data_IF_050783576701
#
_entry.id   IF_050783576701
#
_cell.length_a   1.000
_cell.length_b   1.000
_cell.length_c   1.000
_cell.angle_alpha   90.00
_cell.angle_beta   90.00
_cell.angle_gamma   90.00
#
_symmetry.space_group_name_H-M   'P 1'
#
loop_
_entity.id
_entity.type
_entity.pdbx_description
1 polymer ?
#
# COMPACT_ATOMS: atom_id res chain seq x y z
N UNK A 1 6.93 -24.76 -29.17
CA UNK A 1 6.20 -25.16 -28.07
C UNK A 1 6.92 -25.26 -26.83
N UNK A 2 6.91 -25.15 -25.79
CA UNK A 2 7.73 -24.73 -24.85
C UNK A 2 7.02 -25.84 -23.77
N UNK A 3 7.58 -26.81 -23.17
CA UNK A 3 7.23 -27.84 -23.07
C UNK A 3 7.53 -27.91 -21.32
N UNK A 4 6.57 -27.38 -20.91
CA UNK A 4 5.89 -26.83 -19.47
C UNK A 4 6.81 -27.78 -18.26
N UNK A 5 6.37 -29.15 -18.77
CA UNK A 5 7.07 -30.01 -18.05
C UNK A 5 8.42 -29.98 -17.49
N UNK A 6 9.42 -29.57 -18.34
CA UNK A 6 11.12 -29.45 -18.55
C UNK A 6 11.03 -28.43 -17.27
N UNK A 7 10.41 -27.77 -17.16
CA UNK A 7 10.47 -25.89 -16.33
C UNK A 7 10.02 -26.85 -14.52
N UNK A 8 11.04 -26.75 -13.88
CA UNK A 8 11.03 -26.81 -12.07
C UNK A 8 10.44 -26.18 -11.87
N UNK A 9 10.83 -24.60 -12.20
CA UNK A 9 10.42 -23.62 -12.04
C UNK A 9 8.38 -23.38 -11.85
N UNK A 10 8.20 -23.88 -13.12
CA UNK A 10 6.66 -24.18 -13.10
C UNK A 10 6.03 -24.93 -12.07
N UNK A 11 7.05 -26.08 -11.41
CA UNK A 11 6.00 -26.84 -10.50
C UNK A 11 5.94 -26.41 -9.21
N UNK A 12 6.68 -25.10 -8.69
CA UNK A 12 6.39 -24.39 -7.45
C UNK A 12 5.89 -23.33 -7.36
N UNK A 13 5.52 -22.51 -8.84
CA UNK A 13 4.75 -21.55 -9.41
C UNK A 13 3.38 -22.02 -9.24
N UNK A 14 2.90 -22.81 -9.78
CA UNK A 14 1.29 -23.50 -9.53
C UNK A 14 1.22 -23.77 -8.29
N UNK A 15 1.85 -24.07 -7.02
CA UNK A 15 0.95 -24.16 -6.30
C UNK A 15 1.17 -22.91 -5.63
N UNK A 16 1.89 -22.57 -5.53
CA UNK A 16 2.01 -20.67 -4.98
C UNK A 16 1.19 -19.82 -5.70
N UNK A 17 0.58 -19.31 -6.88
CA UNK A 17 -0.27 -19.12 -7.17
C UNK A 17 -1.85 -19.86 -6.98
N UNK A 18 -1.83 -21.13 -6.73
CA UNK A 18 -3.13 -21.49 -6.04
C UNK A 18 -3.37 -21.41 -4.93
N UNK A 19 -2.02 -21.13 -4.12
CA UNK A 19 -2.48 -20.82 -3.10
C UNK A 19 -2.84 -18.95 -2.52
N UNK A 20 -1.93 -17.97 -3.41
CA UNK A 20 -2.59 -16.92 -3.37
C UNK A 20 -4.07 -16.81 -4.12
N UNK A 21 -4.39 -17.24 -4.71
CA UNK A 21 -5.94 -16.82 -5.41
C UNK A 21 -6.86 -17.44 -4.21
N UNK A 22 -6.34 -18.93 -3.65
CA UNK A 22 -7.63 -19.54 -2.79
C UNK A 22 -7.68 -18.48 -1.63
N UNK A 23 -6.05 -18.21 -1.24
CA UNK A 23 -6.35 -16.97 0.10
C UNK A 23 -6.82 -15.65 -0.25
N UNK A 24 -6.93 -15.46 -1.89
CA UNK A 24 -7.66 -14.12 -1.98
C UNK A 24 -9.07 -14.30 -2.28
N UNK A 25 -9.72 -15.45 -2.04
CA UNK A 25 -10.82 -15.83 -2.17
C UNK A 25 -11.48 -16.56 -0.53
N UNK A 26 -10.77 -16.66 0.09
CA UNK A 26 -11.48 -17.31 1.03
C UNK A 26 -11.25 -16.39 2.69
N UNK A 27 -10.38 -15.39 2.47
CA UNK A 27 -9.51 -14.21 3.60
C UNK A 27 -10.71 -14.00 4.63
N UNK A 28 -12.12 -14.16 4.30
CA UNK A 28 -13.06 -13.32 5.71
C UNK A 28 -13.28 -14.78 6.45
N UNK A 29 -12.91 -15.98 6.32
CA UNK A 29 -13.62 -16.77 6.73
C UNK A 29 -12.19 -17.87 8.23
N UNK A 30 -11.46 -17.93 8.12
CA UNK A 30 -10.57 -18.76 8.60
C UNK A 30 -9.73 -17.66 9.30
N UNK A 31 -9.55 -18.16 10.41
CA UNK A 31 -9.03 -17.11 11.73
C UNK A 31 -6.78 -17.15 11.23
N UNK A 32 -6.21 -16.36 11.37
CA UNK A 32 -4.86 -16.51 11.41
C UNK A 32 -4.14 -17.64 11.67
N UNK A 33 -4.81 -18.21 12.94
CA UNK A 33 -4.17 -18.98 13.92
C UNK A 33 -4.24 -20.30 13.08
N UNK A 34 -5.76 -20.55 12.76
CA UNK A 34 -6.31 -22.12 11.62
C UNK A 34 -5.55 -22.46 10.75
N UNK A 35 -4.87 -21.07 10.17
CA UNK A 35 -3.98 -21.29 9.02
C UNK A 35 -2.54 -21.98 9.50
N UNK A 36 -2.16 -21.25 10.54
CA UNK A 36 -0.77 -21.78 11.24
C UNK A 36 -0.76 -23.20 11.53
N UNK A 37 -1.77 -23.38 12.21
CA UNK A 37 -2.45 -24.55 13.13
C UNK A 37 -2.33 -25.72 11.83
N UNK A 38 -3.29 -25.41 10.84
CA UNK A 38 -2.95 -26.15 9.73
C UNK A 38 -1.76 -26.33 8.60
N UNK A 39 -1.16 -25.33 8.90
CA UNK A 39 0.36 -25.26 7.79
C UNK A 39 1.73 -25.95 9.27
N UNK A 40 1.16 -25.68 10.07
CA UNK A 40 2.19 -26.62 10.81
C UNK A 40 1.13 -28.44 11.19
N UNK A 41 0.47 -28.74 10.99
CA UNK A 41 -0.06 -30.18 10.86
C UNK A 41 0.40 -30.84 9.33
N UNK A 42 0.31 -29.88 8.35
CA UNK A 42 0.43 -30.25 7.21
C UNK A 42 2.47 -30.57 6.97
N UNK A 43 3.02 -29.75 8.20
CA UNK A 43 4.61 -29.93 8.13
C UNK A 43 4.34 -31.31 8.95
N UNK A 44 3.84 -31.33 10.14
CA UNK A 44 4.65 -32.67 11.41
C UNK A 44 3.97 -33.85 10.43
N UNK A 45 2.85 -33.86 9.23
CA UNK A 45 2.60 -35.11 8.37
C UNK A 45 3.95 -35.19 7.22
N UNK A 46 4.18 -34.48 6.59
CA UNK A 46 5.45 -34.39 5.90
C UNK A 46 6.73 -34.65 6.27
N UNK A 47 6.68 -34.24 7.57
CA UNK A 47 8.09 -34.57 8.50
C UNK A 47 7.80 -36.34 8.67
N UNK A 48 6.99 -36.70 9.23
CA UNK A 48 6.89 -38.14 9.52
C UNK A 48 6.78 -39.36 8.33
N UNK A 49 5.87 -38.82 6.85
CA UNK A 49 6.40 -39.15 5.63
C UNK A 49 7.56 -38.98 5.05
N UNK A 50 8.49 -38.29 5.38
CA UNK A 50 10.07 -38.11 4.91
C UNK A 50 10.77 -39.14 6.01
N UNK A 51 10.76 -39.05 7.26
CA UNK A 51 11.45 -39.98 8.22
C UNK A 51 10.96 -41.38 8.28
N UNK A 52 9.95 -41.64 7.26
CA UNK A 52 9.31 -43.35 6.92
C UNK A 52 9.99 -43.59 5.48
N UNK A 53 10.28 -42.59 5.20
CA UNK A 53 11.06 -42.51 3.66
C UNK A 53 12.49 -43.12 4.08
N UNK A 54 13.39 -42.01 4.64
CA UNK A 54 15.02 -42.64 4.66
C UNK A 54 14.93 -44.15 5.18
N UNK A 55 14.17 -44.75 5.93
CA UNK A 55 13.83 -46.01 6.21
C UNK A 55 14.52 -47.32 5.03
N UNK A 56 14.21 -46.94 3.88
CA UNK A 56 14.46 -47.57 2.50
C UNK A 56 13.50 -47.53 2.17
N UNK A 57 12.99 -46.70 1.32
CA UNK A 57 11.66 -46.92 0.25
C UNK A 57 12.00 -45.11 -0.79
N UNK A 58 11.64 -45.82 -1.76
CA UNK A 58 12.13 -45.31 -3.18
C UNK A 58 11.02 -43.96 -3.44
N UNK A 59 10.59 -43.40 -1.72
CA UNK A 59 9.48 -42.23 -2.07
C UNK A 59 9.89 -41.32 -1.38
N UNK A 60 11.26 -40.79 -1.61
CA UNK A 60 12.15 -40.33 -0.51
C UNK A 60 11.95 -39.06 -1.88
N UNK A 61 11.77 -38.80 -2.75
CA UNK A 61 11.88 -37.91 -4.10
C UNK A 61 10.43 -37.14 -4.16
N UNK A 62 9.22 -38.20 -3.83
CA UNK A 62 8.24 -38.03 -3.99
C UNK A 62 7.50 -37.15 -2.75
N UNK A 63 8.36 -37.69 -1.50
CA UNK A 63 7.60 -37.05 -0.31
C UNK A 63 8.21 -35.42 -0.17
N UNK A 64 9.63 -35.49 -0.72
CA UNK A 64 10.65 -34.43 -0.84
C UNK A 64 9.66 -33.00 -1.94
N UNK A 65 9.31 -33.24 -3.08
CA UNK A 65 8.00 -32.63 -4.22
C UNK A 65 7.03 -32.12 -3.61
N UNK A 66 6.10 -32.97 -2.83
CA UNK A 66 5.00 -32.76 -1.49
C UNK A 66 5.38 -32.09 -0.83
N UNK A 67 6.67 -32.24 -0.34
CA UNK A 67 6.54 -31.01 0.60
C UNK A 67 6.86 -29.51 0.37
N UNK A 68 8.04 -29.78 -0.89
CA UNK A 68 8.01 -28.11 -1.57
C UNK A 68 6.68 -27.63 -2.01
N UNK A 69 5.67 -28.29 -2.42
CA UNK A 69 4.33 -28.24 -2.84
C UNK A 69 3.54 -27.61 -1.98
N UNK A 70 3.48 -28.28 -0.72
CA UNK A 70 2.98 -27.60 0.03
C UNK A 70 3.38 -26.45 1.12
N UNK A 71 4.67 -26.24 1.08
CA UNK A 71 5.23 -25.23 1.48
C UNK A 71 5.06 -23.80 0.59
N UNK A 72 5.21 -24.11 -0.43
CA UNK A 72 4.67 -22.88 -1.76
C UNK A 72 3.06 -22.82 -1.78
N UNK A 73 2.42 -23.54 -1.43
CA UNK A 73 0.74 -23.64 -1.38
C UNK A 73 0.41 -22.48 -0.01
N UNK A 74 1.39 -23.25 1.06
CA UNK A 74 1.21 -22.45 2.46
C UNK A 74 1.30 -20.97 2.10
N UNK A 75 2.49 -20.48 1.59
CA UNK A 75 3.09 -19.63 1.44
C UNK A 75 2.40 -18.68 0.32
N UNK A 76 2.07 -19.02 -0.68
CA UNK A 76 1.04 -18.10 -1.53
C UNK A 76 -0.39 -17.77 -0.40
N UNK A 77 -1.05 -18.99 0.32
CA UNK A 77 -2.09 -18.36 0.45
C UNK A 77 -2.41 -17.52 1.59
N UNK A 78 -0.44 -17.59 2.74
CA UNK A 78 -0.45 -16.08 3.19
C UNK A 78 -0.55 -15.02 2.23
N UNK A 79 0.21 -14.92 0.99
CA UNK A 79 0.31 -13.51 0.88
C UNK A 79 -0.78 -13.72 0.38
N UNK A 80 -1.51 -13.67 -0.62
CA UNK A 80 -2.87 -13.82 -0.85
C UNK A 80 -3.80 -13.03 -0.09
N UNK A 81 -4.03 -13.69 1.32
CA UNK A 81 -4.70 -13.06 3.25
C UNK A 81 -4.15 -11.95 2.97
N UNK A 82 -2.77 -11.74 2.85
CA UNK A 82 -2.24 -10.21 3.48
C UNK A 82 -2.63 -9.49 2.40
N UNK A 83 -2.48 -9.93 1.04
CA UNK A 83 -2.81 -8.83 -0.29
C UNK A 83 -4.34 -8.66 0.12
N UNK A 84 -5.38 -9.23 0.61
CA UNK A 84 -6.59 -8.78 0.85
C UNK A 84 -6.79 -7.70 1.59
N UNK A 85 -7.61 -6.71 1.27
CA UNK A 85 -7.78 -5.60 1.75
C UNK A 85 -9.17 -5.39 1.96
N UNK A 86 -9.41 -4.88 3.41
CA UNK A 86 -10.89 -4.89 3.85
C UNK A 86 -11.48 -3.75 3.48
N UNK A 87 -13.17 -3.92 2.69
CA UNK A 87 -13.22 -2.05 2.97
C UNK A 87 -13.62 -1.87 4.41
N UNK A 88 -13.41 -0.55 4.90
CA UNK A 88 -13.49 -0.16 5.86
C UNK A 88 -15.36 -0.03 6.02
N UNK A 89 -15.74 0.03 5.04
CA UNK A 89 -17.19 0.16 5.13
C UNK A 89 -17.91 0.86 5.49
N UNK A 90 -17.34 2.52 5.27
CA UNK A 90 -17.46 3.72 5.72
C UNK A 90 -18.24 4.06 4.84
N UNK A 91 -19.74 4.72 5.75
CA UNK A 91 -21.02 5.22 5.40
C UNK A 91 -20.15 6.48 3.77
N UNK A 92 -21.12 6.60 3.07
CA UNK A 92 -20.22 7.04 2.01
C UNK A 92 -21.33 9.11 2.35
N UNK A 93 -20.85 9.97 2.01
CA UNK A 93 -21.39 11.18 2.33
C UNK A 93 -21.61 11.64 3.95
N UNK A 94 -21.15 10.89 4.91
CA UNK A 94 -20.88 11.28 5.99
C UNK A 94 -20.13 12.17 6.73
N UNK A 95 -20.00 13.51 7.58
CA UNK A 95 -18.92 13.68 8.02
C UNK A 95 -17.98 12.96 9.07
N UNK A 96 -17.07 12.42 9.05
CA UNK A 96 -16.03 12.00 9.71
C UNK A 96 -14.64 12.73 9.96
N UNK A 97 -14.15 12.38 11.44
CA UNK A 97 -12.75 12.45 11.44
C UNK A 97 -11.86 11.51 11.60
N UNK A 98 -11.11 11.57 11.01
CA UNK A 98 -9.69 11.01 10.29
C UNK A 98 -8.52 10.94 11.04
N UNK A 99 -8.04 10.33 11.57
CA UNK A 99 -6.72 9.84 12.03
C UNK A 99 -5.38 8.78 11.89
N UNK A 100 -4.83 9.29 11.10
CA UNK A 100 -3.81 8.70 10.03
C UNK A 100 -2.45 9.47 10.08
N UNK A 101 -1.65 9.02 9.02
CA UNK A 101 -0.53 9.44 8.76
C UNK A 101 -0.36 9.31 7.06
N UNK A 102 0.36 10.84 7.08
CA UNK A 102 0.68 11.20 5.36
C UNK A 102 1.63 10.02 4.90
N UNK A 103 1.54 9.27 4.07
CA UNK A 103 2.51 8.30 3.11
C UNK A 103 2.83 9.28 2.35
N UNK A 104 2.67 10.63 1.71
CA UNK A 104 3.05 11.21 0.58
C UNK A 104 3.02 12.80 0.60
N UNK A 105 4.04 13.19 0.53
CA UNK A 105 3.61 14.82 0.47
C UNK A 105 2.75 15.40 -0.71
N UNK A 106 2.22 16.30 0.10
CA UNK A 106 0.60 16.99 -1.21
C UNK A 106 1.05 17.16 -2.53
N UNK A 107 0.43 16.47 -3.34
CA UNK A 107 0.47 17.15 -4.81
C UNK A 107 -0.37 18.41 -5.44
N UNK A 108 0.25 19.22 -5.80
CA UNK A 108 -0.97 20.56 -6.37
C UNK A 108 -1.59 20.22 -7.44
N UNK A 109 -2.64 20.30 -7.25
CA UNK A 109 -3.58 20.28 -8.46
C UNK A 109 -5.24 20.88 -8.67
N UNK A 110 -4.57 22.29 -9.31
CA UNK A 110 -5.19 23.40 -9.19
C UNK A 110 -5.46 23.96 -7.92
N UNK A 111 -6.66 24.07 -7.41
CA UNK A 111 -7.01 24.71 -5.80
C UNK A 111 -6.79 23.61 -5.34
N UNK A 112 -6.51 22.33 -5.47
CA UNK A 112 -6.48 21.65 -4.32
C UNK A 112 -5.74 20.90 -4.13
N UNK A 113 -4.55 20.40 -2.87
CA UNK A 113 -3.68 19.54 -2.67
C UNK A 113 -4.37 18.12 -2.81
N UNK A 114 -3.77 17.27 -2.97
CA UNK A 114 -4.50 15.67 -3.16
C UNK A 114 -2.77 14.78 -2.64
N UNK A 115 -3.08 14.01 -1.70
CA UNK A 115 -1.90 13.17 -0.94
C UNK A 115 -2.99 11.99 -0.73
N UNK A 116 -1.92 10.59 0.01
CA UNK A 116 -2.29 9.36 0.10
C UNK A 116 -2.10 9.80 1.35
N UNK A 117 -3.61 9.32 2.24
CA UNK A 117 -3.58 9.28 3.93
C UNK A 117 -3.72 7.86 4.19
N UNK A 118 -2.83 7.24 4.94
CA UNK A 118 -3.11 6.35 6.14
C UNK A 118 -4.05 6.62 7.34
N UNK A 119 -5.42 6.27 7.04
CA UNK A 119 -6.20 6.35 8.00
C UNK A 119 -6.02 4.38 9.04
N UNK A 120 -5.97 4.95 10.17
CA UNK A 120 -5.78 4.13 11.32
C UNK A 120 -7.30 3.81 12.17
N UNK A 121 -7.67 5.39 12.45
CA UNK A 121 -8.93 5.64 12.76
C UNK A 121 -9.47 6.19 12.14
N UNK A 122 -11.25 6.52 12.47
CA UNK A 122 -12.25 6.96 11.69
C UNK A 122 -12.92 7.40 13.41
N UNK A 123 -13.73 8.11 13.60
CA UNK A 123 -14.72 8.74 13.92
C UNK A 123 -16.30 9.69 13.30
N UNK A 124 -16.99 8.34 13.58
CA UNK A 124 -18.04 8.96 12.71
C UNK A 124 -18.93 9.18 13.77
N UNK A 125 -20.37 9.49 14.04
CA UNK A 125 -21.74 9.43 14.44
C UNK A 125 -22.02 8.28 15.86
N UNK A 126 -21.49 7.22 15.18
CA UNK A 126 -21.75 6.04 15.89
C UNK A 126 -20.25 5.86 16.95
N UNK A 127 -19.28 6.48 16.61
CA UNK A 127 -18.16 6.29 17.93
C UNK A 127 -17.28 6.33 16.80
N UNK A 128 -15.76 6.00 17.79
CA UNK A 128 -14.69 5.61 17.00
C UNK A 128 -14.41 4.10 16.40
N UNK A 129 -14.02 4.11 15.25
CA UNK A 129 -13.58 2.55 14.71
C UNK A 129 -12.23 2.59 14.16
N UNK A 130 -11.54 1.86 14.57
CA UNK A 130 -9.89 1.37 14.26
C UNK A 130 -10.51 0.86 12.35
N UNK A 131 -9.54 1.66 11.66
CA UNK A 131 -9.76 1.17 10.48
C UNK A 131 -8.31 1.04 10.10
N UNK A 132 -8.11 0.62 8.75
CA UNK A 132 -6.57 -0.09 8.04
C UNK A 132 -6.58 0.18 6.73
N UNK A 133 -6.92 1.55 6.17
CA UNK A 133 -7.21 1.91 5.00
C UNK A 133 -6.16 2.69 4.23
N UNK A 134 -6.20 3.01 3.16
CA UNK A 134 -5.47 4.82 2.43
C UNK A 134 -6.85 5.34 1.85
N UNK A 135 -6.79 6.72 2.55
CA UNK A 135 -7.74 7.31 1.33
C UNK A 135 -7.01 8.46 0.40
N UNK A 136 -7.76 8.77 -0.22
CA UNK A 136 -7.12 9.72 -1.30
C UNK A 136 -7.95 11.46 -0.78
N UNK A 137 -6.87 11.82 -0.07
CA UNK A 137 -7.36 13.10 0.49
C UNK A 137 -7.10 14.60 -0.58
N UNK A 138 -8.03 15.27 -0.86
CA UNK A 138 -8.59 16.88 -0.81
C UNK A 138 -8.47 17.36 -0.27
N UNK A 139 -7.53 18.33 0.31
CA UNK A 139 -7.48 19.77 1.11
C UNK A 139 -7.31 21.35 -0.17
N UNK A 140 -7.78 21.90 0.62
CA UNK A 140 -7.70 23.39 -0.32
C UNK A 140 -6.99 24.14 0.96
N UNK A 141 -6.00 23.96 0.94
CA UNK A 141 -4.38 24.97 1.39
C UNK A 141 -4.85 26.55 1.76
N UNK A 142 -5.33 26.69 3.22
CA UNK A 142 -5.48 28.36 3.51
C UNK A 142 -4.56 28.93 3.36
N UNK A 143 -4.32 29.95 3.33
CA UNK A 143 -3.44 31.34 3.31
C UNK A 143 -2.48 31.20 4.21
N UNK A 144 -2.40 30.61 5.71
CA UNK A 144 -1.75 30.35 7.17
C UNK A 144 -1.37 28.86 6.30
N UNK A 145 -2.28 27.75 5.47
CA UNK A 145 -2.16 26.51 6.57
C UNK A 145 -0.38 25.96 5.63
N UNK A 146 0.06 25.67 7.27
CA UNK A 146 0.86 24.52 6.71
C UNK A 146 0.80 23.48 5.50
N UNK A 147 1.52 22.87 4.64
CA UNK A 147 1.40 21.98 3.79
C UNK A 147 2.18 20.47 4.85
N UNK A 148 0.92 19.96 5.51
CA UNK A 148 1.39 18.48 5.74
C UNK A 148 2.33 17.68 5.31
N UNK A 149 3.53 17.60 5.94
CA UNK A 149 4.41 16.61 5.47
C UNK A 149 4.72 15.07 5.59
N UNK A 150 4.98 14.64 4.54
CA UNK A 150 4.53 13.04 4.59
C UNK A 150 5.69 12.36 5.73
N UNK A 151 4.79 11.30 6.57
CA UNK A 151 5.18 10.34 7.39
C UNK A 151 4.84 11.23 8.83
N UNK A 152 4.16 12.50 8.54
CA UNK A 152 3.62 13.27 9.80
C UNK A 152 2.26 12.47 10.21
N UNK A 153 1.87 12.56 11.36
CA UNK A 153 0.47 11.86 11.96
C UNK A 153 -0.67 13.17 12.11
N UNK A 154 -2.00 13.15 11.50
CA UNK A 154 -2.47 14.70 11.40
C UNK A 154 -3.50 13.91 11.70
N UNK A 155 -4.83 14.96 12.11
CA UNK A 155 -6.17 14.50 12.31
C UNK A 155 -6.82 15.63 11.20
N UNK A 156 -7.69 15.36 10.29
CA UNK A 156 -8.55 15.69 9.56
C UNK A 156 -9.94 15.30 9.52
N UNK A 157 -10.67 16.29 9.35
CA UNK A 157 -12.37 16.38 9.39
C UNK A 157 -12.65 16.56 7.91
N UNK A 158 -13.89 15.94 7.57
CA UNK A 158 -14.06 16.48 5.91
C UNK A 158 -15.16 15.04 6.15
N UNK A 159 -15.49 15.22 4.65
CA UNK A 159 -16.57 13.82 4.02
C UNK A 159 -15.40 12.84 3.43
N UNK A 160 -16.30 11.72 3.81
CA UNK A 160 -15.32 10.39 2.36
C UNK A 160 -16.66 9.82 1.70
N UNK A 161 -16.36 9.71 0.54
CA UNK A 161 -17.07 9.14 -0.62
C UNK A 161 -16.33 7.79 -1.16
N UNK A 162 -17.29 7.14 -1.28
CA UNK A 162 -16.50 5.74 -1.99
C UNK A 162 -15.77 6.23 -3.59
N UNK A 163 -14.80 5.59 -3.61
CA UNK A 163 -14.29 5.35 -5.34
C UNK A 163 -15.18 5.04 -6.06
N UNK A 164 -15.37 5.76 -6.92
CA UNK A 164 -16.25 5.34 -8.50
C UNK A 164 -15.47 5.25 -9.36
N UNK A 165 -16.09 4.51 -10.59
CA UNK A 165 -16.10 4.69 -12.06
C UNK A 165 -16.52 6.20 -12.11
N UNK A 166 -15.44 6.44 -13.31
CA UNK A 166 -15.92 7.59 -14.51
C UNK A 166 -17.44 7.50 -15.25
N UNK A 167 -17.39 5.88 -15.58
CA UNK A 167 -18.73 5.65 -16.25
C UNK A 167 -18.58 6.06 -17.70
N UNK A 168 -17.51 5.76 -18.57
CA UNK A 168 -17.20 6.05 -19.68
C UNK A 168 -17.08 4.67 -20.12
N UNK A 169 -17.30 3.98 -21.81
CA UNK A 169 -17.35 3.12 -22.06
C UNK A 169 -15.89 2.95 -22.43
N UNK A 170 -15.43 1.90 -22.20
CA UNK A 170 -13.48 1.85 -22.52
C UNK A 170 -12.66 2.08 -21.59
N UNK A 171 -13.01 2.82 -20.59
CA UNK A 171 -12.44 3.58 -19.70
C UNK A 171 -11.96 1.71 -18.57
N UNK A 172 -10.39 2.10 -18.17
CA UNK A 172 -10.30 0.73 -16.91
C UNK A 172 -10.97 1.07 -15.73
N UNK A 173 -11.34 -0.18 -15.50
CA UNK A 173 -12.08 -0.29 -14.14
C UNK A 173 -11.26 0.19 -12.81
N UNK A 174 -11.13 1.86 -13.03
CA UNK A 174 -10.68 2.79 -11.74
C UNK A 174 -11.01 2.25 -10.54
N UNK A 175 -12.17 1.70 -9.80
CA UNK A 175 -12.28 1.51 -9.19
C UNK A 175 -12.05 -0.11 -8.23
N UNK A 176 -11.53 -0.87 -9.19
CA UNK A 176 -11.30 -1.98 -8.87
C UNK A 176 -9.66 -1.96 -9.03
N UNK A 177 -9.20 -1.50 -9.46
CA UNK A 177 -7.76 -0.68 -9.27
C UNK A 177 -7.05 -0.18 -8.29
N UNK A 178 -7.99 1.21 -7.49
CA UNK A 178 -8.01 1.78 -6.41
C UNK A 178 -8.37 0.27 -4.94
N UNK A 179 -9.12 -0.24 -5.10
CA UNK A 179 -9.63 -1.55 -4.27
C UNK A 179 -8.15 -1.87 -3.66
N UNK A 180 -7.62 -2.48 -5.21
CA UNK A 180 -5.91 -3.47 -4.92
C UNK A 180 -5.30 -2.29 -4.28
N UNK A 181 -4.69 -1.10 -4.35
CA UNK A 181 -3.91 -0.35 -3.40
C UNK A 181 -4.65 0.07 -2.64
N UNK A 182 -5.26 -0.23 -1.72
CA UNK A 182 -6.15 -0.17 -0.64
C UNK A 182 -6.74 1.20 -0.07
N UNK A 183 -7.14 1.85 -1.30
CA UNK A 183 -8.17 3.28 -1.74
C UNK A 183 -9.47 2.70 -1.93
N UNK A 184 -10.51 2.60 -0.68
CA UNK A 184 -11.42 2.60 -0.63
C UNK A 184 -12.31 4.10 -1.30
N UNK A 185 -11.93 4.70 -0.39
CA UNK A 185 -12.54 6.43 -0.17
C UNK A 185 -11.88 7.58 -0.54
N UNK A 186 -12.26 8.32 -1.35
CA UNK A 186 -11.90 9.68 -1.58
C UNK A 186 -12.19 11.05 -0.17
N UNK A 187 -11.43 11.63 0.24
CA UNK A 187 -11.75 12.04 1.53
C UNK A 187 -11.31 13.27 1.21
N UNK A 188 -12.48 14.65 1.26
CA UNK A 188 -12.71 16.04 1.28
C UNK A 188 -12.63 16.72 2.32
N UNK A 189 -11.59 17.45 2.63
CA UNK A 189 -11.10 17.89 4.05
C UNK A 189 -11.90 19.68 4.16
N UNK A 190 -12.47 19.74 5.31
CA UNK A 190 -12.93 20.47 4.95
C UNK A 190 -12.39 21.98 6.08
N UNK A 191 -12.19 22.92 5.62
CA UNK A 191 -10.97 24.23 6.09
C UNK A 191 -11.40 24.69 7.22
N UNK A 192 -10.49 24.53 8.33
CA UNK A 192 -11.13 24.31 9.85
C UNK A 192 -11.10 25.58 9.99
N UNK A 193 -12.21 25.96 10.30
CA UNK A 193 -12.82 27.30 11.56
C UNK A 193 -11.66 27.46 11.99
N UNK A 194 -11.51 28.99 12.71
CA UNK A 194 -10.39 29.80 13.62
C UNK A 194 -11.29 29.45 14.73
N UNK A 195 -11.16 28.29 15.72
CA UNK A 195 -11.60 27.72 16.71
C UNK A 195 -11.96 26.71 17.37
N UNK A 196 -12.48 25.75 16.03
CA UNK A 196 -12.77 24.16 16.18
C UNK A 196 -11.55 23.40 15.83
N UNK A 197 -10.80 23.34 16.36
CA UNK A 197 -9.69 22.21 16.66
C UNK A 197 -10.35 21.13 17.06
N UNK A 198 -10.32 20.23 15.87
CA UNK A 198 -10.71 18.97 16.00
C UNK A 198 -10.58 18.09 17.83
N UNK A 199 -11.30 18.18 18.60
CA UNK A 199 -10.78 17.70 19.94
C UNK A 199 -9.52 16.71 19.86
N UNK A 200 -8.26 17.66 20.80
CA UNK A 200 -7.31 16.42 20.84
C UNK A 200 -7.42 15.47 21.82
N UNK A 201 -9.05 14.61 21.96
CA UNK A 201 -9.13 14.10 22.90
C UNK A 201 -8.71 11.95 21.98
N UNK A 202 -7.88 12.23 20.72
CA UNK A 202 -7.47 10.52 20.34
C UNK A 202 -6.24 10.77 21.19
N UNK A 203 -6.61 9.73 22.57
CA UNK A 203 -5.52 8.99 23.25
C UNK A 203 -4.35 8.54 22.63
N UNK A 204 -3.39 9.01 23.10
CA UNK A 204 -1.84 8.71 22.59
C UNK A 204 -1.51 7.30 22.01
N UNK A 205 -0.96 7.03 21.05
CA UNK A 205 0.17 6.01 20.24
C UNK A 205 0.55 6.84 19.14
N UNK A 206 1.55 7.75 19.31
CA UNK A 206 2.31 8.59 18.54
C UNK A 206 3.59 7.10 18.80
N UNK A 207 3.29 6.35 17.70
CA UNK A 207 4.44 4.93 16.93
C UNK A 207 5.02 5.22 15.74
N UNK A 208 5.17 5.74 15.19
CA UNK A 208 5.72 6.01 13.51
C UNK A 208 6.25 4.92 13.20
N UNK A 209 6.77 3.87 12.20
CA UNK A 209 7.14 2.95 11.91
C UNK A 209 8.57 4.29 11.62
N UNK A 210 9.62 3.59 12.34
CA UNK A 210 11.16 4.43 12.71
C UNK A 210 11.63 4.54 11.05
N UNK A 211 11.23 3.82 10.36
CA UNK A 211 11.79 3.68 8.87
C UNK A 211 11.48 4.84 7.94
N UNK A 212 10.14 5.31 7.81
CA UNK A 212 9.02 6.19 7.45
C UNK A 212 9.84 7.52 7.65
N UNK A 213 9.99 7.47 9.15
CA UNK A 213 10.28 8.86 9.53
C UNK A 213 11.71 8.92 9.44
N UNK A 214 12.53 8.08 9.12
CA UNK A 214 14.21 8.19 9.10
C UNK A 214 14.34 8.53 7.54
N UNK A 215 13.63 7.72 6.52
CA UNK A 215 13.76 8.22 5.40
C UNK A 215 13.10 9.47 4.78
N UNK A 216 12.25 10.13 5.31
CA UNK A 216 11.89 11.68 5.22
C UNK A 216 12.84 12.21 6.10
N UNK A 217 13.44 12.26 6.91
CA UNK A 217 14.32 13.07 7.52
C UNK A 217 15.71 13.24 6.78
N UNK A 218 15.92 11.86 6.42
CA UNK A 218 17.38 11.54 5.46
C UNK A 218 17.19 12.59 4.17
N UNK A 219 16.00 12.37 3.56
CA UNK A 219 15.29 13.14 2.03
C UNK A 219 15.41 14.67 2.60
N UNK A 220 14.92 15.45 3.55
CA UNK A 220 15.06 16.70 4.09
C UNK A 220 16.43 17.08 4.17
N UNK A 221 17.19 16.36 4.78
CA UNK A 221 18.40 16.63 5.00
C UNK A 221 19.66 16.55 3.73
N UNK A 222 19.09 15.47 2.66
CA UNK A 222 19.72 16.08 1.67
C UNK A 222 19.30 16.93 0.94
N UNK A 223 18.26 17.22 0.67
CA UNK A 223 17.85 18.14 0.21
C UNK A 223 18.34 19.49 0.06
N UNK A 224 18.05 19.89 1.76
CA UNK A 224 18.56 20.85 2.27
C UNK A 224 20.04 21.38 1.78
N UNK A 225 20.78 20.83 1.39
CA UNK A 225 22.34 20.74 1.32
C UNK A 225 21.98 21.13 -0.56
N UNK A 226 21.43 20.77 -1.02
CA UNK A 226 21.55 20.95 -2.66
C UNK A 226 21.26 22.56 -2.85
N UNK A 227 21.78 23.14 -3.56
CA UNK A 227 21.59 24.95 -4.17
C UNK A 227 22.24 24.50 -5.66
N UNK A 228 20.86 25.16 -6.15
CA UNK A 228 21.00 25.45 -7.92
C UNK A 228 19.24 26.39 -8.06
N UNK A 229 18.94 26.05 -9.06
CA UNK A 229 17.50 26.54 -9.76
C UNK A 229 16.30 25.55 -9.24
N UNK A 230 15.09 26.15 -9.21
CA UNK A 230 14.40 25.16 -8.49
C UNK A 230 14.02 24.01 -9.50
N UNK A 231 14.23 24.26 -10.53
CA UNK A 231 13.74 23.07 -11.49
C UNK A 231 15.12 21.89 -11.28
N UNK A 232 16.12 22.31 -11.48
CA UNK A 232 17.35 21.58 -11.06
C UNK A 232 17.77 20.88 -9.82
N UNK A 233 16.79 21.30 -8.85
CA UNK A 233 16.47 20.82 -7.50
C UNK A 233 15.61 19.96 -7.98
N UNK A 234 14.28 20.40 -8.47
CA UNK A 234 13.52 19.35 -8.89
C UNK A 234 13.55 18.19 -9.34
N UNK A 235 14.45 18.54 -10.75
CA UNK A 235 15.12 16.82 -11.17
C UNK A 235 16.12 16.15 -10.45
N UNK A 236 16.76 17.07 -9.83
CA UNK A 236 18.01 16.10 -8.93
C UNK A 236 17.15 15.29 -7.52
N UNK A 237 15.85 15.40 -7.12
CA UNK A 237 14.89 14.68 -6.49
C UNK A 237 13.95 13.91 -6.86
N UNK A 238 13.86 13.97 -8.26
CA UNK A 238 13.46 12.73 -9.19
C UNK A 238 13.95 11.53 -9.22
N UNK A 239 15.23 12.42 -9.88
CA UNK A 239 16.70 11.37 -10.22
C UNK A 239 16.94 10.66 -8.69
N UNK A 240 17.61 11.46 -7.98
CA UNK A 240 18.25 10.54 -6.36
C UNK A 240 17.20 10.14 -5.60
N UNK A 241 15.42 10.43 -5.29
CA UNK A 241 14.82 10.43 -4.44
C UNK A 241 13.68 10.18 -4.63
N UNK A 242 13.05 9.91 -5.95
CA UNK A 242 11.68 9.71 -6.57
C UNK A 242 10.75 10.76 -6.63
N UNK A 243 11.56 12.02 -5.92
CA UNK A 243 10.37 12.96 -5.76
C UNK A 243 9.79 13.29 -6.86
N UNK A 244 8.98 13.26 -7.54
CA UNK A 244 8.53 14.22 -8.87
C UNK A 244 7.39 15.16 -8.77
N UNK A 245 7.29 15.83 -7.54
CA UNK A 245 6.84 16.80 -6.91
C UNK A 245 7.17 17.78 -7.44
N UNK A 246 8.88 18.16 -7.88
CA UNK A 246 9.39 19.09 -8.24
C UNK A 246 9.65 19.38 -9.52
N UNK A 247 8.78 18.48 -10.57
CA UNK A 247 9.19 18.52 -11.89
C UNK A 247 8.41 19.11 -12.78
N UNK A 248 8.51 20.11 -13.74
CA UNK A 248 7.39 21.18 -14.13
C UNK A 248 7.25 20.51 -15.33
N UNK A 249 6.21 20.22 -16.25
CA UNK A 249 5.55 19.97 -16.89
C UNK A 249 6.67 19.73 -18.63
N UNK A 250 7.21 20.92 -18.65
CA UNK A 250 8.04 20.84 -19.68
C UNK A 250 9.04 20.29 -19.84
N UNK A 251 9.58 20.35 -18.24
CA UNK A 251 11.04 19.13 -17.98
C UNK A 251 10.08 17.24 -18.31
N UNK A 252 9.41 16.74 -17.80
CA UNK A 252 8.80 15.75 -18.29
C UNK A 252 8.52 15.16 -19.81
N UNK A 253 7.50 16.49 -20.31
CA UNK A 253 7.72 16.03 -21.35
C UNK A 253 8.88 16.40 -22.82
N UNK A 254 10.20 16.85 -22.35
CA UNK A 254 11.49 16.78 -22.77
C UNK A 254 11.95 15.60 -22.44
N UNK A 255 11.67 14.37 -21.25
CA UNK A 255 12.47 13.51 -21.11
C UNK A 255 11.57 12.58 -21.52
N UNK A 256 10.26 12.84 -21.76
CA UNK A 256 9.32 11.35 -22.43
C UNK A 256 9.77 11.64 -24.09
N UNK A 257 10.01 12.93 -25.15
CA UNK A 257 10.78 12.82 -26.06
C UNK A 257 11.96 12.32 -26.33
N UNK A 258 12.70 12.64 -25.20
CA UNK A 258 14.32 11.92 -25.25
C UNK A 258 14.40 10.60 -25.07
N UNK A 259 12.98 9.65 -24.68
CA UNK A 259 12.81 8.31 -24.08
C UNK A 259 13.40 8.36 -22.98
N UNK A 260 13.52 9.35 -22.52
CA UNK A 260 14.53 8.94 -20.89
C UNK A 260 13.45 8.86 -19.85
N UNK A 261 12.08 8.98 -20.43
CA UNK A 261 11.54 8.94 -19.35
C UNK A 261 11.58 7.44 -17.94
N UNK A 262 12.10 6.60 -18.57
CA UNK A 262 12.39 5.55 -17.32
C UNK A 262 13.33 5.78 -16.27
N UNK A 263 14.46 6.71 -16.93
CA UNK A 263 15.41 7.08 -15.73
C UNK A 263 14.96 8.01 -14.93
N UNK A 264 14.01 8.72 -14.72
CA UNK A 264 12.65 9.54 -13.77
C UNK A 264 11.81 8.23 -12.74
N UNK A 265 11.54 7.25 -13.63
CA UNK A 265 10.97 6.10 -13.20
C UNK A 265 11.48 4.79 -11.91
N UNK A 266 12.99 4.91 -12.07
CA UNK A 266 12.95 3.42 -11.84
C UNK A 266 14.20 4.41 -9.98
N UNK A 267 14.65 5.62 -10.26
CA UNK A 267 15.00 6.57 -9.50
C UNK A 267 14.29 7.42 -8.18
N UNK A 268 13.23 5.89 -7.53
CA UNK A 268 13.62 6.04 -5.76
C UNK A 268 14.42 5.42 -5.10
N UNK A 269 14.71 6.05 -4.26
CA UNK A 269 15.36 5.69 -3.08
C UNK A 269 14.15 4.89 -2.70
N UNK A 270 14.37 3.00 -2.96
CA UNK A 270 13.37 1.92 -3.17
C UNK A 270 13.02 1.58 -1.74
N UNK A 271 12.43 2.16 -1.05
CA UNK A 271 11.88 1.99 0.98
C UNK A 271 10.82 2.46 1.24
#
# INVERSE_FOLDING_TARGET
MFDVRNVPVARLLLPFAAGGYAGFRHGEKLAIEEILALCLLLWILAALCFRSSLQGSRWSLSGFSSFCFLLFLSTGFGTGRVSWKEDPCLPGGIKVVVRGRLRSSPVAQGEFHSFEFHARMVRDSTGPRKINTILKVYFRPGPDSLVPAAGETRIFYGNAYPVKNSGNPGDPDYETMMHRQNVWYRFYVYPVQPGSSPSSSFGGFNTGPIRLQLAFRIRNRLTEQWRGREEETGLLQAVCLGERSGLTDDIMESYSQAGGMHLLAVSGLHV
#
